data_IF_735400594167
#
_entry.id   IF_735400594167
#
_cell.length_a   1.000
_cell.length_b   1.000
_cell.length_c   1.000
_cell.angle_alpha   90.00
_cell.angle_beta   90.00
_cell.angle_gamma   90.00
#
_symmetry.space_group_name_H-M   'P 1'
#
loop_
_entity.id
_entity.type
_entity.pdbx_description
1 polymer ?
#
# COMPACT_ATOMS: atom_id res chain seq x y z
N UNK A 1 -26.56 10.89 37.45
CA UNK A 1 -26.31 11.47 36.03
C UNK A 1 -24.53 12.27 35.62
N UNK A 2 -24.57 13.45 36.14
CA UNK A 2 -23.34 14.09 35.92
C UNK A 2 -22.40 12.60 36.73
N UNK A 3 -21.97 12.21 37.07
CA UNK A 3 -21.22 11.25 38.23
C UNK A 3 -20.96 10.15 36.91
N UNK A 4 -21.95 9.31 36.32
CA UNK A 4 -21.60 8.44 35.59
C UNK A 4 -21.22 8.63 34.10
N UNK A 5 -21.27 10.08 33.55
CA UNK A 5 -20.95 10.69 32.50
C UNK A 5 -19.47 11.05 32.70
N UNK A 6 -18.75 11.60 33.79
CA UNK A 6 -17.20 11.54 34.13
C UNK A 6 -17.23 10.08 33.97
N UNK A 7 -17.20 9.30 34.55
CA UNK A 7 -16.97 7.84 34.66
C UNK A 7 -16.92 7.14 32.93
N UNK A 8 -17.65 7.53 32.49
CA UNK A 8 -17.44 7.03 30.95
C UNK A 8 -16.67 7.41 30.13
N UNK A 9 -16.54 9.67 30.55
CA UNK A 9 -15.48 10.60 29.74
C UNK A 9 -14.11 9.44 30.13
N UNK A 10 -13.93 9.24 31.39
CA UNK A 10 -12.37 8.71 31.99
C UNK A 10 -12.21 7.52 31.25
N UNK A 11 -12.88 6.19 31.20
CA UNK A 11 -12.97 5.03 30.78
C UNK A 11 -12.19 5.26 29.58
N UNK A 12 -13.09 5.76 28.32
CA UNK A 12 -13.11 5.98 26.94
C UNK A 12 -11.64 6.87 26.82
N UNK A 13 -11.37 7.98 27.62
CA UNK A 13 -10.10 8.57 27.25
C UNK A 13 -8.84 7.40 27.28
N UNK A 14 -9.03 6.64 28.87
CA UNK A 14 -7.80 5.47 28.67
C UNK A 14 -8.04 4.58 27.60
N UNK A 15 -8.94 4.18 27.41
CA UNK A 15 -9.21 3.03 26.20
C UNK A 15 -8.49 3.93 24.83
N UNK A 16 -9.06 4.90 24.81
CA UNK A 16 -8.06 5.78 23.57
C UNK A 16 -6.77 5.91 23.69
N UNK A 17 -6.01 6.29 24.71
CA UNK A 17 -4.95 6.08 25.45
C UNK A 17 -4.22 4.58 24.76
N UNK A 18 -4.84 3.70 25.88
CA UNK A 18 -4.54 2.62 25.21
C UNK A 18 -4.05 2.50 23.79
N UNK A 19 -4.89 2.20 23.35
CA UNK A 19 -5.32 1.88 21.20
C UNK A 19 -4.60 2.84 20.71
N UNK A 20 -4.17 3.75 21.06
CA UNK A 20 -2.87 5.03 20.87
C UNK A 20 -1.47 4.09 21.02
N UNK A 21 -1.14 4.49 22.12
CA UNK A 21 0.14 3.31 22.37
C UNK A 21 -0.01 2.28 21.83
N UNK A 22 -0.66 1.23 21.62
CA UNK A 22 -0.53 0.23 21.30
C UNK A 22 -0.04 0.09 19.30
N UNK A 23 -1.27 0.90 19.05
CA UNK A 23 -0.67 1.54 17.69
C UNK A 23 0.83 1.97 17.80
N UNK A 24 1.10 2.81 18.31
CA UNK A 24 3.03 3.58 18.54
C UNK A 24 3.70 2.46 18.31
N UNK A 25 2.98 1.54 19.40
CA UNK A 25 4.08 0.33 19.91
C UNK A 25 4.43 -0.79 18.15
N UNK A 26 3.13 -0.65 17.80
CA UNK A 26 2.58 -1.43 16.07
C UNK A 26 3.77 -1.23 15.06
N UNK A 27 3.74 -0.42 15.34
CA UNK A 27 4.86 0.55 14.34
C UNK A 27 6.10 0.92 14.19
N UNK A 28 6.64 0.79 15.42
CA UNK A 28 7.83 0.86 16.09
C UNK A 28 8.80 -0.60 15.90
N UNK A 29 8.09 -2.22 15.98
CA UNK A 29 8.15 -3.18 15.66
C UNK A 29 9.02 -3.26 14.17
N UNK A 30 10.57 -3.79 14.21
CA UNK A 30 11.09 -4.45 13.02
C UNK A 30 9.83 -4.91 12.62
N UNK A 31 9.99 -4.29 10.56
CA UNK A 31 8.94 -5.30 9.79
C UNK A 31 10.33 -5.89 8.81
N UNK A 32 10.20 -7.73 9.49
CA UNK A 32 11.00 -8.43 8.40
C UNK A 32 10.36 -8.89 7.38
N UNK A 33 10.82 -8.41 6.12
CA UNK A 33 10.00 -8.75 4.98
C UNK A 33 11.69 -9.44 4.03
N UNK A 34 12.52 -9.82 4.80
CA UNK A 34 13.39 -11.01 4.00
C UNK A 34 12.93 -12.07 2.89
N UNK A 35 12.51 -12.48 3.93
CA UNK A 35 11.59 -13.81 2.74
C UNK A 35 10.91 -12.68 1.42
N UNK A 36 9.83 -12.09 1.88
CA UNK A 36 8.82 -11.51 0.85
C UNK A 36 9.87 -10.71 -0.13
N UNK A 37 10.83 -10.01 0.26
CA UNK A 37 11.59 -9.91 -0.76
C UNK A 37 12.80 -10.81 -1.53
N UNK A 38 13.12 -12.00 -1.00
CA UNK A 38 13.57 -12.87 -1.83
C UNK A 38 12.62 -13.47 -2.76
N UNK A 39 11.52 -13.74 -2.55
CA UNK A 39 10.54 -14.06 -3.34
C UNK A 39 10.40 -13.17 -4.75
N UNK A 40 10.28 -11.77 -4.26
CA UNK A 40 9.57 -11.01 -5.30
C UNK A 40 11.13 -10.71 -6.15
N UNK A 41 12.38 -10.75 -5.26
CA UNK A 41 13.27 -10.72 -6.25
C UNK A 41 13.49 -11.88 -7.37
N UNK A 42 13.58 -13.17 -6.65
CA UNK A 42 13.31 -14.16 -7.84
C UNK A 42 12.18 -14.35 -8.79
N UNK A 43 11.27 -14.04 -8.02
CA UNK A 43 10.19 -14.03 -9.42
C UNK A 43 10.75 -12.75 -10.18
N UNK A 44 11.34 -11.51 -10.20
CA UNK A 44 12.00 -10.69 -11.01
C UNK A 44 13.14 -10.88 -11.84
N UNK A 45 13.94 -12.10 -11.29
CA UNK A 45 15.08 -12.55 -12.32
C UNK A 45 14.57 -13.91 -13.25
N UNK A 46 13.57 -14.32 -12.61
CA UNK A 46 12.83 -15.25 -13.41
C UNK A 46 12.13 -15.10 -14.86
N UNK A 47 11.48 -13.04 -14.53
CA UNK A 47 10.60 -12.79 -15.59
C UNK A 47 11.36 -11.82 -16.32
N UNK A 48 12.39 -11.38 -16.36
CA UNK A 48 13.61 -10.38 -16.72
C UNK A 48 13.28 -8.73 -16.28
N UNK A 49 12.70 -8.67 -15.01
CA UNK A 49 12.28 -7.03 -14.50
C UNK A 49 13.47 -6.91 -13.66
N UNK A 50 13.29 -5.85 -13.15
CA UNK A 50 14.44 -5.17 -12.44
C UNK A 50 14.85 -5.96 -11.16
N UNK A 51 15.70 -6.02 -10.92
CA UNK A 51 16.54 -7.51 -9.71
C UNK A 51 17.26 -6.29 -8.59
N UNK A 52 17.56 -5.09 -8.75
CA UNK A 52 18.32 -4.31 -7.93
C UNK A 52 16.96 -3.59 -7.06
N UNK A 53 15.70 -3.85 -6.85
CA UNK A 53 14.75 -3.25 -6.13
C UNK A 53 13.12 -3.18 -6.52
N UNK A 54 12.56 -3.46 -5.28
CA UNK A 54 10.79 -3.91 -5.59
C UNK A 54 9.94 -2.98 -4.70
N UNK A 55 8.95 -3.26 -4.50
CA UNK A 55 7.83 -3.09 -3.98
C UNK A 55 6.89 -3.53 -3.75
N UNK A 56 7.09 -3.55 -2.33
CA UNK A 56 6.21 -4.62 -1.44
C UNK A 56 5.04 -3.57 -0.20
N UNK A 57 3.44 -4.58 -0.94
CA UNK A 57 2.48 -3.97 -0.24
C UNK A 57 1.96 -5.05 0.51
N UNK A 58 1.87 -5.15 1.70
CA UNK A 58 1.39 -6.23 2.65
C UNK A 58 0.30 -5.94 3.17
N UNK A 59 -0.99 -6.13 2.83
CA UNK A 59 -2.31 -5.64 3.11
C UNK A 59 -2.99 -6.08 4.03
N UNK A 60 -2.68 -7.60 4.41
CA UNK A 60 -2.54 -8.19 5.58
C UNK A 60 -2.83 -7.53 6.86
N UNK A 61 -1.54 -6.57 7.16
CA UNK A 61 -1.55 -5.17 7.89
C UNK A 61 -2.50 -4.71 8.28
N UNK A 62 -2.96 -4.16 9.24
CA UNK A 62 -4.21 -2.85 9.21
C UNK A 62 -3.03 -1.63 8.38
N UNK A 63 -4.60 -0.69 7.93
CA UNK A 63 -4.21 0.47 7.22
C UNK A 63 -3.62 1.65 7.95
N UNK A 64 -3.74 1.41 9.10
CA UNK A 64 -2.89 2.27 9.86
C UNK A 64 -1.66 1.87 10.08
N UNK A 65 -0.92 0.79 9.45
CA UNK A 65 0.29 0.64 9.88
C UNK A 65 0.90 0.78 8.50
N UNK A 66 2.46 1.04 8.84
CA UNK A 66 3.14 1.14 7.21
C UNK A 66 3.58 -0.17 6.36
N UNK A 67 2.14 -0.42 5.44
CA UNK A 67 2.32 -2.14 4.80
C UNK A 67 2.43 -1.21 3.20
N UNK A 68 2.97 -0.06 3.07
CA UNK A 68 4.23 -0.31 1.83
C UNK A 68 5.16 0.43 2.03
N UNK A 69 6.43 -0.41 1.41
CA UNK A 69 7.90 -0.85 1.39
C UNK A 69 8.36 -0.69 0.25
N UNK A 70 9.49 -0.01 -0.07
CA UNK A 70 10.62 -0.23 -1.63
C UNK A 70 11.78 -0.93 -0.44
N UNK A 71 12.06 -1.75 -1.36
CA UNK A 71 13.25 -3.05 -0.80
C UNK A 71 14.33 -2.96 -2.02
N UNK A 72 15.28 -2.30 -1.37
CA UNK A 72 16.75 -2.72 -2.38
C UNK A 72 17.19 -4.16 -1.83
N UNK A 73 16.91 -5.14 -2.87
CA UNK A 73 17.74 -6.42 -3.04
C UNK A 73 19.24 -6.70 -2.91
N UNK A 74 20.14 -5.24 -3.79
CA UNK A 74 21.03 -5.71 -3.32
C UNK A 74 21.89 -5.37 -1.96
N UNK A 75 21.28 -4.43 -1.18
CA UNK A 75 21.53 -4.08 0.36
C UNK A 75 20.89 -4.52 1.32
N UNK A 76 19.66 -5.86 0.42
CA UNK A 76 19.06 -6.44 1.38
C UNK A 76 18.26 -5.64 2.66
N UNK A 77 17.64 -4.25 2.41
CA UNK A 77 16.81 -3.35 2.95
C UNK A 77 15.73 -2.92 2.83
N UNK A 78 14.87 -2.15 3.57
CA UNK A 78 13.82 -1.42 3.45
C UNK A 78 14.54 0.09 3.36
N UNK A 79 14.31 0.85 2.08
CA UNK A 79 14.92 2.33 1.80
C UNK A 79 13.64 3.06 1.79
N UNK A 80 12.53 2.81 1.61
CA UNK A 80 11.46 3.41 2.33
C UNK A 80 10.37 2.88 2.54
N UNK A 81 9.58 3.20 3.57
CA UNK A 81 8.52 2.98 4.04
C UNK A 81 7.07 3.44 4.10
N UNK A 82 5.89 3.16 4.22
CA UNK A 82 5.00 4.32 3.97
C UNK A 82 3.52 3.55 4.04
N UNK A 83 2.57 4.70 4.69
CA UNK A 83 0.97 3.93 4.79
C UNK A 83 0.86 4.07 3.58
N UNK A 84 -0.59 2.88 3.30
CA UNK A 84 -1.00 3.02 2.17
C UNK A 84 -2.43 2.39 2.18
N UNK A 85 -3.47 3.57 1.74
CA UNK A 85 -4.47 3.22 1.25
C UNK A 85 -5.05 1.98 0.28
N UNK A 86 -6.24 1.41 0.40
CA UNK A 86 -6.69 0.03 -0.13
C UNK A 86 -8.47 0.58 -0.35
N UNK A 87 -8.73 -0.53 -1.54
CA UNK A 87 -9.97 -0.15 -2.35
C UNK A 87 -11.43 -0.45 -1.24
N UNK A 88 -11.95 0.31 -1.09
CA UNK A 88 -13.25 0.35 0.05
C UNK A 88 -14.33 -0.85 -0.34
N UNK A 89 -14.03 -1.24 -1.27
CA UNK A 89 -15.34 -2.44 -2.11
C UNK A 89 -14.95 -3.68 -0.86
N UNK A 90 -16.30 -4.19 -1.36
CA UNK A 90 -16.69 -5.60 -0.56
C UNK A 90 -16.66 -5.75 0.93
N UNK A 91 -16.01 -6.42 1.82
CA UNK A 91 -16.19 -6.29 3.17
C UNK A 91 -14.92 -5.54 3.86
N UNK A 92 -14.24 -4.66 2.97
CA UNK A 92 -13.06 -3.70 3.27
C UNK A 92 -13.44 -2.68 4.72
N UNK A 93 -12.77 -2.53 5.62
CA UNK A 93 -13.11 -1.73 6.54
C UNK A 93 -12.15 -0.78 6.48
N UNK A 94 -12.30 0.56 7.48
CA UNK A 94 -11.19 1.56 7.15
C UNK A 94 -9.66 0.89 7.64
N UNK A 95 -9.87 -0.22 8.11
CA UNK A 95 -8.26 -0.84 8.48
C UNK A 95 -8.15 -2.27 7.95
N UNK A 96 -9.45 -2.70 7.34
CA UNK A 96 -8.69 -4.07 6.54
C UNK A 96 -9.12 -3.87 5.11
N UNK A 97 -8.61 -4.74 4.08
CA UNK A 97 -8.67 -4.74 2.87
C UNK A 97 -9.74 -5.83 2.39
N UNK A 98 -10.47 -5.75 1.47
CA UNK A 98 -10.80 -7.37 0.47
C UNK A 98 -10.43 -7.18 -0.63
N UNK A 99 -10.58 -8.47 -1.10
CA UNK A 99 -10.01 -8.25 -2.79
C UNK A 99 -10.32 -8.79 -3.72
N UNK A 100 -10.74 -7.98 -4.99
CA UNK A 100 -11.45 -8.50 -6.09
C UNK A 100 -10.40 -7.61 -7.39
N UNK A 101 -10.63 -8.83 -8.19
CA UNK A 101 -10.04 -8.10 -9.42
C UNK A 101 -11.14 -7.79 -10.85
N UNK A 102 -12.66 -7.82 -10.21
CA UNK A 102 -14.07 -7.93 -11.21
C UNK A 102 -13.58 -6.32 -11.14
N UNK A 103 -14.36 -5.69 -12.26
CA UNK A 103 -14.91 -4.19 -12.78
C UNK A 103 -15.75 -3.63 -12.27
N UNK A 104 -15.35 -2.67 -11.30
CA UNK A 104 -16.79 -2.11 -10.55
C UNK A 104 -16.44 -2.03 -9.10
N UNK A 105 -15.99 -3.49 -8.46
CA UNK A 105 -16.16 -3.82 -7.19
C UNK A 105 -15.00 -3.31 -6.07
N UNK A 106 -14.55 -2.27 -6.72
CA UNK A 106 -13.76 -0.98 -5.96
C UNK A 106 -12.68 -1.56 -4.98
N UNK A 107 -12.39 -3.08 -4.90
CA UNK A 107 -11.64 -3.93 -3.95
C UNK A 107 -10.25 -3.18 -4.38
N UNK A 108 -9.09 -3.55 -3.80
CA UNK A 108 -7.80 -3.87 -4.45
C UNK A 108 -7.43 -5.40 -4.72
N UNK A 109 -6.76 -5.39 -5.38
CA UNK A 109 -6.13 -6.78 -6.01
C UNK A 109 -4.99 -7.18 -5.17
N UNK A 110 -4.91 -8.80 -5.10
CA UNK A 110 -3.49 -9.16 -4.53
C UNK A 110 -2.82 -9.25 -6.22
N UNK A 111 -1.51 -9.49 -6.17
CA UNK A 111 -0.46 -10.31 -7.11
C UNK A 111 0.77 -8.96 -7.41
N UNK A 112 1.44 -9.71 -8.44
CA UNK A 112 2.26 -8.52 -9.07
C UNK A 112 1.83 -7.90 -9.66
N UNK A 113 2.77 -6.75 -9.88
CA UNK A 113 2.28 -5.47 -10.91
C UNK A 113 3.70 -4.91 -11.41
N UNK A 114 3.40 -4.73 -12.29
CA UNK A 114 4.44 -3.92 -13.15
C UNK A 114 4.55 -2.38 -13.10
N UNK A 115 5.39 -1.40 -12.68
CA UNK A 115 5.10 -0.13 -12.28
C UNK A 115 5.44 -0.12 -13.64
N UNK A 116 4.41 1.36 -14.43
CA UNK A 116 4.73 1.71 -15.42
C UNK A 116 4.95 3.23 -15.31
N UNK A 117 4.81 4.25 -16.21
CA UNK A 117 4.31 5.87 -16.70
C UNK A 117 3.75 6.54 -15.17
N UNK A 118 4.81 7.58 -15.16
CA UNK A 118 4.02 8.91 -14.58
C UNK A 118 3.62 9.37 -15.41
N UNK A 119 2.05 9.93 -14.85
CA UNK A 119 0.81 10.66 -15.24
C UNK A 119 0.07 11.19 -14.81
N UNK A 120 -0.91 11.95 -14.82
CA UNK A 120 -1.57 12.79 -13.96
C UNK A 120 -3.02 12.10 -14.10
N UNK A 121 -4.07 11.47 -13.17
CA UNK A 121 -5.10 10.68 -13.00
C UNK A 121 -6.26 11.40 -14.51
N UNK A 122 -7.25 10.65 -14.88
CA UNK A 122 -7.76 11.18 -15.98
C UNK A 122 -8.93 11.88 -15.53
N UNK A 123 -9.45 11.68 -14.45
CA UNK A 123 -10.25 12.22 -13.53
C UNK A 123 -9.82 13.76 -12.91
N UNK A 124 -8.89 14.00 -13.05
CA UNK A 124 -8.14 14.54 -11.89
C UNK A 124 -6.94 15.21 -12.71
N UNK A 125 -6.63 15.94 -13.62
CA UNK A 125 -5.95 15.87 -14.42
C UNK A 125 -4.60 17.15 -13.91
N UNK A 126 -4.97 17.32 -12.37
CA UNK A 126 -3.60 18.13 -11.21
C UNK A 126 -3.14 17.16 -10.56
N UNK A 127 -3.70 15.64 -10.37
CA UNK A 127 -3.21 14.77 -9.36
C UNK A 127 -2.20 14.09 -9.79
N UNK A 128 -0.68 14.21 -9.91
CA UNK A 128 0.22 13.09 -10.38
C UNK A 128 -0.50 11.74 -10.11
N UNK A 129 0.07 10.20 -10.77
CA UNK A 129 -0.06 9.32 -10.89
C UNK A 129 1.08 8.48 -11.03
N UNK A 130 0.98 7.15 -10.99
CA UNK A 130 2.09 5.85 -11.49
C UNK A 130 0.72 5.22 -12.36
N UNK A 131 1.37 4.73 -13.33
CA UNK A 131 0.15 3.26 -14.15
C UNK A 131 0.90 2.14 -13.19
N UNK A 132 0.32 1.06 -12.78
CA UNK A 132 0.32 -0.45 -12.65
C UNK A 132 -0.32 -1.06 -13.56
N UNK A 133 0.67 -2.16 -14.22
CA UNK A 133 0.04 -3.46 -14.84
C UNK A 133 -0.07 -4.49 -14.20
N UNK A 134 -1.36 -4.94 -13.89
CA UNK A 134 -1.33 -6.17 -13.32
C UNK A 134 -0.87 -7.44 -13.94
N UNK A 135 -0.01 -8.36 -13.56
CA UNK A 135 0.83 -9.53 -13.97
C UNK A 135 0.40 -10.92 -13.90
N UNK A 136 -0.51 -10.87 -12.82
CA UNK A 136 -1.41 -12.05 -12.51
C UNK A 136 -2.76 -12.55 -12.45
N UNK A 137 -3.46 -13.46 -13.02
CA UNK A 137 -4.92 -13.39 -12.97
C UNK A 137 -5.75 -13.06 -11.84
N UNK A 138 -5.07 -12.77 -10.60
CA UNK A 138 -6.01 -11.94 -9.31
C UNK A 138 -6.28 -10.72 -9.76
N UNK A 139 -5.44 -10.34 -10.78
CA UNK A 139 -5.00 -8.26 -11.00
C UNK A 139 -4.92 -8.22 -12.36
N UNK A 140 -5.72 -9.32 -13.36
CA UNK A 140 -5.09 -8.53 -14.57
C UNK A 140 -6.24 -7.79 -15.01
N UNK A 141 -7.13 -7.49 -15.18
CA UNK A 141 -7.75 -6.11 -15.17
C UNK A 141 -7.55 -5.00 -14.82
N UNK A 142 -6.84 -5.05 -14.10
CA UNK A 142 -5.80 -3.38 -13.02
C UNK A 142 -6.07 -1.86 -14.12
N UNK A 143 -5.28 -2.78 -15.42
CA UNK A 143 -5.60 -1.28 -15.96
C UNK A 143 -6.74 -1.11 -16.84
N UNK A 144 -7.58 -2.08 -17.00
CA UNK A 144 -9.21 -1.60 -17.42
C UNK A 144 -9.96 -0.85 -16.41
N UNK A 145 -10.02 -1.31 -14.93
CA UNK A 145 -9.93 -0.77 -13.83
C UNK A 145 -9.40 0.36 -13.58
N UNK A 146 -8.89 0.76 -14.36
CA UNK A 146 -7.86 2.51 -13.84
C UNK A 146 -7.53 2.35 -12.57
N UNK A 147 -6.59 1.22 -12.53
CA UNK A 147 -5.67 1.08 -10.78
C UNK A 147 -4.64 1.66 -10.88
N UNK A 148 -4.11 2.71 -10.26
CA UNK A 148 -2.65 3.59 -10.43
C UNK A 148 -2.35 3.91 -8.90
N UNK A 149 -1.02 4.26 -8.14
CA UNK A 149 -0.21 4.66 -7.36
C UNK A 149 -0.60 5.90 -7.60
N UNK A 150 -1.33 7.03 -6.11
CA UNK A 150 -1.73 8.38 -6.49
C UNK A 150 -1.43 8.79 -4.96
N UNK A 151 -1.65 9.81 -4.89
CA UNK A 151 -1.33 10.51 -3.46
C UNK A 151 -2.85 10.70 -2.96
N UNK A 152 -2.99 10.34 -1.86
CA UNK A 152 -4.47 10.38 -1.18
C UNK A 152 -4.32 10.38 0.20
N UNK A 153 -5.68 10.88 0.98
CA UNK A 153 -5.97 11.55 2.91
C UNK A 153 -6.50 10.44 3.32
N UNK A 154 -6.64 9.92 2.85
CA UNK A 154 -7.09 8.22 3.69
C UNK A 154 -6.60 7.17 3.49
N UNK A 155 -7.57 5.65 4.41
CA UNK A 155 -7.52 4.30 4.07
C UNK A 155 -7.93 3.65 2.77
N UNK A 156 -8.82 4.70 2.11
CA UNK A 156 -9.78 3.89 1.10
C UNK A 156 -9.49 4.45 -0.26
N UNK A 157 -9.73 3.55 -1.16
CA UNK A 157 -9.65 3.88 -2.50
C UNK A 157 -10.41 3.46 -2.72
N UNK A 158 -10.54 3.51 -4.43
CA UNK A 158 -11.68 3.02 -5.50
C UNK A 158 -10.78 1.24 -6.11
N UNK A 159 -10.30 1.11 -5.26
CA UNK A 159 -9.02 -0.05 -5.49
C UNK A 159 -7.47 0.17 -5.74
N UNK A 160 -7.51 1.97 -5.77
CA UNK A 160 -5.64 2.33 -6.26
C UNK A 160 -5.44 1.86 -4.60
N UNK A 161 -3.84 2.12 -4.95
CA UNK A 161 -2.89 2.07 -3.87
C UNK A 161 -2.71 3.69 -3.65
N UNK A 162 -2.92 4.08 -2.33
CA UNK A 162 -3.06 6.04 -2.27
C UNK A 162 -1.64 5.61 -0.71
N UNK A 163 -0.89 6.85 -1.38
CA UNK A 163 0.36 6.82 -0.34
C UNK A 163 0.07 8.56 0.31
N UNK A 164 -0.06 8.79 1.34
CA UNK A 164 0.29 10.04 2.15
C UNK A 164 1.26 11.09 0.80
N UNK A 165 0.50 12.75 0.55
CA UNK A 165 1.19 13.20 -0.86
C UNK A 165 2.94 13.11 -0.13
N UNK A 166 3.22 13.26 0.42
CA UNK A 166 5.00 13.38 0.95
C UNK A 166 5.54 12.29 0.69
N UNK A 167 4.57 11.18 0.79
CA UNK A 167 5.61 9.55 0.56
C UNK A 167 5.36 9.41 -0.79
N UNK A 168 3.82 9.91 -1.31
CA UNK A 168 3.70 9.29 -2.65
C UNK A 168 5.21 10.41 -3.42
N UNK A 169 5.57 11.83 -3.61
CA UNK A 169 6.82 12.40 -3.93
C UNK A 169 7.54 11.74 -3.61
N UNK A 170 8.43 10.99 -2.18
CA UNK A 170 9.51 10.74 -2.12
C UNK A 170 9.10 9.02 -2.83
N UNK A 171 8.58 8.38 -3.12
CA UNK A 171 8.26 7.07 -3.71
C UNK A 171 8.40 7.18 -5.35
N UNK A 172 7.75 8.46 -5.89
CA UNK A 172 7.94 9.14 -7.37
C UNK A 172 9.07 9.37 -7.83
N UNK A 173 9.51 10.32 -6.81
CA UNK A 173 11.41 10.33 -7.52
C UNK A 173 12.11 9.36 -7.30
N UNK A 174 12.27 8.05 -6.32
CA UNK A 174 12.63 6.78 -6.02
C UNK A 174 12.26 6.18 -7.76
N UNK A 175 11.34 5.76 -7.97
CA UNK A 175 11.14 5.19 -8.88
C UNK A 175 11.40 5.76 -10.15
N UNK A 176 11.08 7.08 -10.56
CA UNK A 176 11.93 8.07 -11.80
C UNK A 176 13.80 7.39 -11.73
N UNK A 177 14.00 7.21 -10.33
CA UNK A 177 15.88 6.76 -10.91
C UNK A 177 16.29 5.46 -10.87
N UNK A 178 15.15 4.81 -10.48
CA UNK A 178 15.25 3.24 -10.90
C UNK A 178 15.33 3.10 -12.33
N UNK A 179 16.17 1.72 -12.33
CA UNK A 179 15.88 1.30 -14.11
C UNK A 179 14.31 0.64 -14.00
N UNK A 180 14.41 0.71 -15.49
CA UNK A 180 12.44 0.41 -15.88
C UNK A 180 12.29 -0.90 -15.14
N UNK A 181 10.81 -1.70 -15.39
CA UNK A 181 10.44 -2.37 -15.05
C UNK A 181 10.47 -2.94 -13.36
N UNK A 182 10.54 -2.17 -12.83
CA UNK A 182 10.20 -2.37 -10.95
C UNK A 182 8.81 -3.09 -10.86
N UNK A 183 8.63 -4.35 -10.20
CA UNK A 183 7.41 -5.18 -9.91
C UNK A 183 7.13 -4.49 -8.21
N UNK A 184 5.85 -4.50 -8.17
CA UNK A 184 5.14 -4.32 -6.82
C UNK A 184 4.47 -5.40 -6.98
N UNK A 185 4.56 -6.32 -5.66
CA UNK A 185 3.64 -6.99 -5.04
C UNK A 185 3.09 -6.89 -4.06
N UNK A 186 1.38 -6.89 -4.46
CA UNK A 186 0.59 -6.80 -3.28
C UNK A 186 0.22 -8.35 -2.70
N UNK A 187 -0.09 -8.41 -1.26
CA UNK A 187 -0.05 -9.81 -0.77
C UNK A 187 -0.73 -9.43 1.13
N UNK A 188 -1.42 -10.31 1.49
CA UNK A 188 -1.91 -10.32 2.58
C UNK A 188 -0.97 -11.60 3.16
#
# INVERSE_FOLDING_TARGET
MKKYLKIIATVSAVLAGIVAIAFVLSNLKPVDLQDRAAQLAAYCAAHGYNTDSGILVDYGRFSLQRRLFVYDFNQDKIVLKSLSGHGKGGDSTILTADFSNEHGSYCSSIGHYRVGRHRNMYNRPFVPAIEVNGLDKTNSNAMKRGILIHPGVGPLSLGCVTLPVFRYMQVSELLESLPHNVIMWIYE
#
